data_IF_407820284717
#
_entry.id   IF_407820284717
#
_cell.length_a   1.000
_cell.length_b   1.000
_cell.length_c   1.000
_cell.angle_alpha   90.00
_cell.angle_beta   90.00
_cell.angle_gamma   90.00
#
_symmetry.space_group_name_H-M   'P 1'
#
loop_
_entity.id
_entity.type
_entity.pdbx_description
1 polymer ?
#
# COMPACT_ATOMS: atom_id res chain seq x y z
N UNK A 1 -4.93 0.69 -6.44
CA UNK A 1 -4.68 1.42 -5.51
C UNK A 1 -4.36 2.53 -4.96
N UNK A 2 -3.10 2.96 -4.78
CA UNK A 2 -2.87 3.56 -2.79
C UNK A 2 -3.42 4.51 -2.34
N UNK A 3 -4.25 5.62 -3.51
CA UNK A 3 -4.88 6.99 -3.05
C UNK A 3 -6.59 6.23 -3.15
N UNK A 4 -6.70 5.25 -3.42
CA UNK A 4 -8.49 5.25 -3.51
C UNK A 4 -9.29 5.04 -2.38
N UNK A 5 -10.55 5.36 -1.93
CA UNK A 5 -11.14 4.59 -0.96
C UNK A 5 -11.44 3.49 -0.15
N UNK A 6 -11.04 3.20 0.99
CA UNK A 6 -10.54 1.89 1.45
C UNK A 6 -8.95 1.58 1.27
N UNK A 7 -8.77 2.54 0.96
CA UNK A 7 -6.91 2.13 1.25
C UNK A 7 -6.60 1.95 2.34
N UNK A 8 -5.74 1.11 2.91
CA UNK A 8 -5.62 0.65 4.23
C UNK A 8 -3.95 1.09 4.41
N UNK A 9 -3.47 1.71 5.58
CA UNK A 9 -2.05 2.50 6.02
C UNK A 9 -1.86 1.91 6.98
N UNK A 10 -0.61 1.25 7.51
CA UNK A 10 -0.36 0.60 8.61
C UNK A 10 1.00 1.60 8.98
N UNK A 11 0.96 1.98 10.66
CA UNK A 11 2.46 2.17 11.10
C UNK A 11 3.60 1.33 11.39
N UNK A 12 4.63 1.79 10.83
CA UNK A 12 6.00 1.04 10.91
C UNK A 12 6.54 1.59 12.22
N UNK A 13 6.40 3.01 12.56
CA UNK A 13 6.84 3.82 13.33
C UNK A 13 8.25 4.19 12.73
N UNK A 14 9.54 3.88 12.96
CA UNK A 14 10.90 4.41 12.80
C UNK A 14 11.40 3.48 11.81
N UNK A 15 10.91 2.13 11.74
CA UNK A 15 11.42 1.28 10.92
C UNK A 15 10.81 1.62 9.30
N UNK A 16 11.60 1.47 8.23
CA UNK A 16 11.69 1.90 7.09
C UNK A 16 11.41 0.46 5.99
N UNK A 17 11.48 -0.52 6.82
CA UNK A 17 11.41 -1.81 6.27
C UNK A 17 9.69 -2.43 6.02
N UNK A 18 9.19 -2.67 4.86
CA UNK A 18 7.94 -3.46 5.03
C UNK A 18 7.68 -4.54 5.79
N UNK A 19 6.62 -5.00 6.50
CA UNK A 19 6.62 -6.31 7.10
C UNK A 19 5.82 -7.36 6.13
N UNK A 20 4.84 -6.47 5.47
CA UNK A 20 3.77 -7.19 4.81
C UNK A 20 3.81 -7.41 3.37
N UNK A 21 5.23 -7.01 2.77
CA UNK A 21 5.94 -6.55 1.52
C UNK A 21 7.39 -7.38 2.08
N UNK A 22 8.04 -7.85 0.37
CA UNK A 22 9.08 -8.37 1.08
C UNK A 22 10.14 -7.27 -0.04
N UNK A 23 11.14 -6.31 0.98
CA UNK A 23 12.31 -5.74 0.25
C UNK A 23 13.67 -6.54 0.62
N UNK A 24 14.56 -6.09 -0.51
CA UNK A 24 15.82 -6.69 0.26
C UNK A 24 16.05 -6.21 1.37
N UNK A 25 16.82 -7.16 2.18
CA UNK A 25 17.70 -6.69 3.75
C UNK A 25 18.27 -5.06 3.45
N UNK A 26 19.73 -5.68 2.47
CA UNK A 26 20.18 -4.28 2.28
C UNK A 26 19.41 -3.11 2.09
N UNK A 27 18.16 -2.77 2.03
CA UNK A 27 17.46 -1.62 1.57
C UNK A 27 17.48 -0.91 3.00
N UNK A 28 17.81 -1.81 4.15
CA UNK A 28 17.33 -0.89 5.56
C UNK A 28 18.02 0.02 5.75
N UNK A 29 19.67 -0.37 5.32
CA UNK A 29 20.81 0.95 5.87
C UNK A 29 21.41 1.38 4.35
N UNK A 30 20.46 1.34 3.55
CA UNK A 30 21.29 1.64 2.19
C UNK A 30 21.04 3.27 1.55
N UNK A 31 22.09 4.26 1.72
CA UNK A 31 22.05 5.46 1.32
C UNK A 31 21.66 5.87 0.30
N UNK A 32 21.68 5.36 -0.66
CA UNK A 32 21.12 5.56 -2.13
C UNK A 32 19.99 4.88 -2.71
N UNK A 33 18.73 4.47 -1.40
CA UNK A 33 17.44 3.94 -1.53
C UNK A 33 16.86 5.17 -1.20
N UNK A 34 16.19 5.76 -2.33
CA UNK A 34 15.37 6.95 -2.23
C UNK A 34 13.94 6.46 -1.90
N UNK A 35 13.67 6.93 -0.42
CA UNK A 35 12.12 7.24 0.15
C UNK A 35 11.23 7.68 -0.56
N UNK A 36 10.04 6.76 -0.63
CA UNK A 36 8.85 8.29 -0.94
C UNK A 36 8.31 8.49 0.43
N UNK A 37 8.57 9.66 0.08
CA UNK A 37 8.54 10.93 1.15
C UNK A 37 6.90 12.05 0.89
N UNK A 38 6.11 11.50 1.10
CA UNK A 38 4.91 12.70 1.45
C UNK A 38 5.04 14.16 1.55
N UNK A 39 5.04 14.84 0.23
CA UNK A 39 4.88 16.27 0.10
C UNK A 39 3.69 16.91 1.24
N UNK A 40 4.17 17.85 2.03
CA UNK A 40 3.67 18.85 2.73
C UNK A 40 2.02 19.11 2.22
N UNK A 41 1.82 18.91 1.18
CA UNK A 41 0.69 19.64 0.21
C UNK A 41 -0.29 18.31 -0.30
N UNK A 42 0.31 17.21 -0.07
CA UNK A 42 -0.16 15.66 -0.28
C UNK A 42 -1.62 15.62 1.04
N UNK A 43 -2.64 15.31 0.27
CA UNK A 43 -3.76 15.29 0.45
C UNK A 43 -3.56 13.51 1.58
N UNK A 44 -2.62 12.56 1.13
CA UNK A 44 -2.63 11.91 1.81
C UNK A 44 -1.66 11.95 2.74
N UNK A 45 -0.78 12.75 3.11
CA UNK A 45 0.24 13.05 4.27
C UNK A 45 -0.58 14.09 4.99
N UNK A 46 -1.81 14.49 4.90
CA UNK A 46 -2.81 14.76 5.62
C UNK A 46 -3.38 14.33 6.72
N UNK A 47 -3.92 13.20 5.68
CA UNK A 47 -4.73 12.15 6.27
C UNK A 47 -3.88 10.97 7.69
N UNK A 48 -2.53 10.80 6.87
CA UNK A 48 -1.73 9.45 7.86
C UNK A 48 -1.38 10.84 8.87
N UNK A 49 -0.95 12.04 9.13
CA UNK A 49 -0.34 12.52 10.07
C UNK A 49 -1.38 13.38 11.32
N UNK A 50 -2.59 13.11 10.43
CA UNK A 50 -3.76 13.83 11.35
C UNK A 50 -3.25 14.40 12.24
N UNK A 51 -2.63 15.97 12.22
CA UNK A 51 -2.32 16.99 13.02
C UNK A 51 -3.49 17.50 14.22
N UNK A 52 -3.14 17.65 15.02
CA UNK A 52 -3.85 18.57 16.33
C UNK A 52 -3.95 19.72 16.05
N UNK A 53 -4.41 20.21 16.60
CA UNK A 53 -4.43 22.39 16.37
C UNK A 53 -3.26 22.89 16.75
N UNK A 54 -2.56 21.67 17.17
CA UNK A 54 -1.31 22.76 17.27
C UNK A 54 -0.51 22.24 16.13
N UNK A 55 -0.40 21.88 15.37
CA UNK A 55 0.17 21.05 13.88
C UNK A 55 0.96 20.20 14.13
N UNK A 56 0.77 19.26 15.11
CA UNK A 56 1.91 18.28 15.53
C UNK A 56 0.71 16.84 15.10
N UNK A 57 1.40 15.95 14.65
CA UNK A 57 1.03 14.77 13.73
C UNK A 57 0.66 13.79 14.79
N UNK A 58 -0.77 13.32 14.84
CA UNK A 58 -1.09 11.88 15.74
C UNK A 58 -1.34 11.34 14.92
N UNK A 59 0.00 10.37 15.12
CA UNK A 59 0.22 9.45 14.23
C UNK A 59 -0.99 7.62 14.32
N UNK A 60 -1.82 7.54 13.78
CA UNK A 60 -2.62 6.00 14.11
C UNK A 60 -1.68 4.85 13.55
N UNK A 61 -2.10 3.58 14.42
CA UNK A 61 -1.64 2.54 14.27
C UNK A 61 -1.94 2.10 12.86
N UNK A 62 -3.59 2.70 12.49
CA UNK A 62 -4.33 2.02 11.41
C UNK A 62 -4.73 2.73 10.54
N UNK A 63 -4.74 3.37 9.36
CA UNK A 63 -5.53 4.17 8.94
C UNK A 63 -6.29 3.84 7.36
N UNK A 64 -7.72 3.75 7.51
CA UNK A 64 -8.58 3.65 5.92
C UNK A 64 -8.67 4.59 5.38
N UNK A 65 -8.50 5.17 4.32
CA UNK A 65 -9.31 6.28 3.34
C UNK A 65 -10.38 6.34 3.24
N UNK A 66 -10.94 7.33 3.56
CA UNK A 66 -12.85 7.06 3.43
C UNK A 66 -13.26 7.78 2.10
N UNK A 67 -12.04 8.20 1.14
CA UNK A 67 -12.53 8.92 -0.11
C UNK A 67 -11.48 8.60 -0.70
N UNK A 68 -11.64 8.81 -2.10
CA UNK A 68 -10.39 8.59 -3.18
C UNK A 68 -9.31 9.91 -2.79
N UNK A 69 -8.71 10.22 -3.23
CA UNK A 69 -7.99 11.16 -2.80
C UNK A 69 -6.98 11.57 -4.13
N UNK A 70 -7.19 13.08 -4.13
CA UNK A 70 -6.34 13.34 -5.35
C UNK A 70 -4.60 13.46 -5.34
N UNK A 71 -3.93 12.75 -6.27
CA UNK A 71 -2.61 12.83 -6.14
C UNK A 71 -2.05 14.23 -5.98
N UNK A 72 -0.76 14.49 -5.32
CA UNK A 72 0.11 15.29 -5.44
C UNK A 72 1.38 15.11 -5.43
N UNK A 73 2.14 15.52 -7.01
CA UNK A 73 3.65 15.60 -7.15
C UNK A 73 3.80 13.94 -7.54
N UNK A 74 4.92 13.21 -7.00
CA UNK A 74 5.54 12.37 -6.89
C UNK A 74 4.22 10.93 -7.03
N UNK A 75 3.41 11.78 -6.05
CA UNK A 75 1.91 10.38 -5.89
C UNK A 75 1.47 10.50 -7.80
N UNK A 76 1.31 11.13 -8.18
CA UNK A 76 0.86 10.78 -9.90
C UNK A 76 1.53 10.26 -10.74
N UNK A 77 3.12 9.79 -10.32
CA UNK A 77 3.76 9.51 -11.60
C UNK A 77 4.09 7.53 -10.81
N UNK A 78 3.53 7.58 -10.01
CA UNK A 78 3.28 5.78 -9.50
C UNK A 78 2.38 5.17 -9.34
N UNK A 79 2.53 4.11 -9.91
CA UNK A 79 0.96 3.25 -10.08
C UNK A 79 0.91 2.59 -8.62
N UNK A 80 1.71 2.52 -7.50
CA UNK A 80 1.40 1.60 -5.96
C UNK A 80 3.24 2.19 -5.55
N UNK A 81 2.69 2.47 -3.64
CA UNK A 81 3.50 2.33 -3.23
C UNK A 81 3.61 1.01 -2.49
N UNK A 82 4.94 0.84 -1.45
CA UNK A 82 5.24 -0.30 -0.86
C UNK A 82 5.11 0.20 0.94
N UNK A 83 6.01 1.48 0.88
CA UNK A 83 5.94 2.45 2.40
C UNK A 83 6.32 4.04 1.76
N UNK A 84 5.41 4.93 2.38
CA UNK A 84 5.71 6.09 2.82
C UNK A 84 6.04 6.59 4.18
N UNK A 85 6.75 7.69 3.27
CA UNK A 85 7.56 8.55 4.61
C UNK A 85 7.18 9.60 5.02
N UNK A 86 6.60 9.93 6.45
CA UNK A 86 6.43 11.49 7.03
C UNK A 86 7.00 11.89 7.99
N UNK A 87 7.80 12.89 7.74
CA UNK A 87 8.70 13.42 8.73
C UNK A 87 10.03 11.84 8.96
N UNK A 88 10.03 11.58 10.30
CA UNK A 88 10.35 10.56 10.79
C UNK A 88 10.07 9.45 10.81
N UNK A 89 8.80 9.18 10.33
CA UNK A 89 7.91 8.14 10.67
C UNK A 89 7.29 7.30 9.26
N UNK A 90 7.19 6.52 9.42
CA UNK A 90 7.39 5.44 8.12
C UNK A 90 5.45 4.70 8.04
N UNK A 91 4.48 4.47 6.99
CA UNK A 91 3.71 4.17 7.29
C UNK A 91 3.58 2.44 5.67
N UNK A 92 3.14 1.76 6.05
CA UNK A 92 3.15 0.89 5.30
C UNK A 92 1.66 0.44 4.49
N UNK A 93 1.77 0.83 3.10
CA UNK A 93 0.25 0.55 2.49
C UNK A 93 -0.13 -0.81 2.20
N UNK A 94 -0.80 -1.52 3.01
CA UNK A 94 -1.63 -2.52 3.08
C UNK A 94 -2.44 -3.03 1.24
N UNK A 95 -1.76 -3.93 0.46
CA UNK A 95 -1.89 -3.97 -0.94
C UNK A 95 -3.23 -4.98 -0.60
N UNK A 96 -4.37 -4.58 -1.31
CA UNK A 96 -5.42 -5.75 -1.22
C UNK A 96 -4.95 -6.94 -1.47
N UNK A 97 -5.75 -8.21 -0.80
CA UNK A 97 -5.29 -9.55 -0.86
C UNK A 97 -5.42 -9.60 -2.46
N UNK A 98 -4.51 -9.62 -3.66
CA UNK A 98 -4.32 -10.23 -4.69
C UNK A 98 -4.25 -11.70 -4.93
N UNK A 99 -5.27 -12.44 -5.48
CA UNK A 99 -5.32 -13.85 -6.13
C UNK A 99 -4.17 -13.90 -7.08
N UNK A 100 -2.74 -14.20 -6.70
CA UNK A 100 -1.90 -14.55 -8.04
C UNK A 100 -2.72 -15.83 -8.52
N UNK A 101 -2.68 -16.12 -9.58
CA UNK A 101 -3.25 -17.26 -9.83
C UNK A 101 -1.32 -18.17 -10.53
N UNK A 102 -1.71 -19.32 -9.43
CA UNK A 102 -0.33 -20.08 -9.22
C UNK A 102 -0.05 -20.42 -10.87
N UNK A 103 0.48 -20.15 -11.69
CA UNK A 103 1.47 -20.45 -12.82
C UNK A 103 2.86 -21.35 -12.42
N UNK A 104 2.14 -22.07 -12.29
CA UNK A 104 3.51 -23.51 -12.48
C UNK A 104 3.04 -24.62 -13.54
N UNK A 105 4.47 -24.39 -14.26
CA UNK A 105 4.78 -25.91 -15.18
C UNK A 105 3.95 -26.81 -14.86
N UNK A 106 2.85 -27.46 -15.81
CA UNK A 106 1.93 -28.42 -15.30
C UNK A 106 0.62 -28.25 -14.62
N UNK A 107 0.18 -26.72 -14.92
CA UNK A 107 -0.63 -26.32 -13.38
C UNK A 107 -2.06 -27.47 -14.51
N UNK A 108 -2.94 -28.15 -13.60
CA UNK A 108 -4.37 -28.64 -14.15
C UNK A 108 -5.23 -28.03 -13.53
N UNK A 109 -6.28 -27.23 -14.06
CA UNK A 109 -7.49 -26.29 -13.37
C UNK A 109 -8.49 -27.70 -13.40
N UNK A 110 -8.79 -28.40 -12.33
CA UNK A 110 -10.05 -29.06 -12.23
C UNK A 110 -11.46 -28.10 -12.17
N UNK A 111 -11.94 -28.49 -13.75
CA UNK A 111 -13.50 -28.20 -13.87
C UNK A 111 -13.85 -29.16 -13.18
N UNK A 112 -15.15 -28.95 -12.72
CA UNK A 112 -16.48 -29.93 -12.53
C UNK A 112 -17.08 -29.90 -13.67
N UNK A 113 -16.96 -31.01 -14.31
CA UNK A 113 -17.56 -31.33 -15.69
C UNK A 113 -19.02 -31.08 -15.47
N UNK A 114 -19.79 -30.24 -15.37
CA UNK A 114 -21.46 -30.11 -15.10
C UNK A 114 -22.09 -30.77 -16.43
N UNK A 115 -21.92 -31.92 -16.61
CA UNK A 115 -23.00 -32.52 -17.66
C UNK A 115 -24.74 -31.95 -17.29
N UNK A 116 -24.57 -31.48 -19.17
CA UNK A 116 -25.86 -30.46 -19.20
C UNK A 116 -26.10 -31.41 -20.42
N UNK A 117 -27.24 -32.35 -19.91
CA UNK A 117 -28.16 -32.91 -20.88
C UNK A 117 -29.30 -32.07 -21.63
N UNK A 118 -29.11 -31.57 -22.23
CA UNK A 118 -29.92 -31.37 -23.60
C UNK A 118 -30.89 -31.94 -23.72
N UNK A 119 -31.84 -32.59 -23.23
CA UNK A 119 -32.71 -32.93 -24.53
C UNK A 119 -33.45 -32.39 -25.63
N UNK A 120 -33.17 -33.08 -26.61
CA UNK A 120 -34.27 -32.59 -27.92
C UNK A 120 -34.39 -34.30 -28.18
#
# INVERSE_FOLDING_TARGET
>A
MFLRSRAQYRLLGSSNMPELMEDPSDFVNNPTIVRFELSQDSQLRNKLCNSDDNGSCRFENKIILNANLVCYGKECDVDTVRVVKIDSTYYEYVRPPCVQQIFYNNAMKLGQQGSWNSHV
#
